data_IF_166107380177
#
_entry.id   IF_166107380177
#
_cell.length_a   1.000
_cell.length_b   1.000
_cell.length_c   1.000
_cell.angle_alpha   90.00
_cell.angle_beta   90.00
_cell.angle_gamma   90.00
#
_symmetry.space_group_name_H-M   'P 1'
#
loop_
_entity.id
_entity.type
_entity.pdbx_description
1 polymer ?
#
# COMPACT_ATOMS: atom_id res chain seq x y z
N UNK A 1 -0.66 31.39 -23.40
CA UNK A 1 -0.58 30.04 -22.63
C UNK A 1 -1.08 29.82 -21.33
N UNK A 2 -2.04 29.24 -21.35
CA UNK A 2 -2.93 28.86 -19.79
C UNK A 2 -2.11 27.76 -19.24
N UNK A 3 -1.58 27.18 -18.51
CA UNK A 3 -0.45 26.58 -18.08
C UNK A 3 -2.37 25.52 -17.30
N UNK A 4 -2.50 24.45 -18.10
CA UNK A 4 -3.45 23.33 -17.80
C UNK A 4 -2.64 23.12 -16.41
N UNK A 5 -3.14 23.36 -15.50
CA UNK A 5 -2.80 22.51 -13.88
C UNK A 5 -3.20 21.18 -14.45
N UNK A 6 -2.03 19.84 -14.24
CA UNK A 6 -1.98 18.68 -13.92
C UNK A 6 -3.19 18.43 -13.40
N UNK A 7 -4.01 16.86 -13.68
CA UNK A 7 -4.64 16.89 -13.16
C UNK A 7 -4.32 15.39 -11.83
N UNK A 8 -4.70 15.66 -10.78
CA UNK A 8 -4.18 15.08 -9.28
C UNK A 8 -4.13 13.20 -9.42
N UNK A 9 -4.62 13.04 -10.56
CA UNK A 9 -4.04 11.48 -10.78
C UNK A 9 -2.90 11.25 -11.55
N UNK A 10 -2.56 12.64 -12.15
CA UNK A 10 -1.43 11.75 -13.47
C UNK A 10 -0.11 12.14 -12.52
N UNK A 11 -0.04 12.68 -11.46
CA UNK A 11 0.93 12.63 -10.20
C UNK A 11 1.82 12.10 -9.72
N UNK A 12 3.04 11.74 -9.89
CA UNK A 12 3.84 10.78 -8.74
C UNK A 12 3.85 11.21 -7.29
N UNK A 13 3.39 10.55 -7.16
CA UNK A 13 2.67 10.76 -5.20
C UNK A 13 2.89 9.56 -4.42
N UNK A 14 3.76 9.91 -3.40
CA UNK A 14 4.04 8.93 -2.61
C UNK A 14 3.58 9.35 -0.95
N UNK A 15 2.24 8.38 -0.22
CA UNK A 15 1.36 8.40 0.69
C UNK A 15 2.12 7.25 1.71
N UNK A 16 2.18 7.56 2.98
CA UNK A 16 1.98 6.70 4.40
C UNK A 16 0.77 6.44 4.68
N UNK A 17 0.01 5.59 4.80
CA UNK A 17 -1.18 5.32 5.23
C UNK A 17 -1.10 3.77 6.23
N UNK A 18 -1.91 3.98 7.01
CA UNK A 18 -2.44 2.48 8.20
C UNK A 18 -3.42 2.31 7.75
N UNK A 19 -3.65 0.43 7.38
CA UNK A 19 -3.92 -0.16 7.12
C UNK A 19 -4.62 -0.93 8.32
N UNK A 20 -5.64 -0.67 8.55
CA UNK A 20 -6.56 -1.73 9.26
C UNK A 20 -7.08 -3.01 9.43
N UNK A 21 -6.16 -4.50 9.17
CA UNK A 21 -6.51 -5.21 8.80
C UNK A 21 -7.22 -6.23 9.58
N UNK A 22 -7.69 -5.71 10.59
CA UNK A 22 -8.41 -6.40 11.87
C UNK A 22 -10.04 -6.34 11.55
N UNK A 23 -10.36 -5.25 10.85
CA UNK A 23 -11.56 -4.97 10.35
C UNK A 23 -12.10 -5.66 9.02
N UNK A 24 -10.42 -5.66 7.99
CA UNK A 24 -10.55 -6.32 6.49
C UNK A 24 -10.74 -7.82 6.90
N UNK A 25 -9.97 -8.77 7.61
CA UNK A 25 -10.09 -9.76 8.01
C UNK A 25 -11.00 -10.50 8.77
N UNK A 26 -11.83 -9.79 9.17
CA UNK A 26 -12.80 -10.05 10.19
C UNK A 26 -13.42 -11.58 9.21
N UNK A 27 -14.00 -12.09 10.17
CA UNK A 27 -14.79 -13.24 9.70
C UNK A 27 -13.85 -14.34 8.38
N UNK A 28 -12.78 -14.39 8.47
CA UNK A 28 -12.14 -15.53 7.14
C UNK A 28 -11.40 -16.17 7.82
N UNK A 29 -11.38 -17.45 7.58
CA UNK A 29 -10.89 -18.76 8.35
C UNK A 29 -9.42 -18.62 8.36
N UNK A 30 -8.47 -19.02 9.15
CA UNK A 30 -7.40 -18.84 9.57
C UNK A 30 -6.35 -19.22 8.64
N UNK A 31 -6.15 -20.73 8.20
CA UNK A 31 -6.03 -20.73 7.06
C UNK A 31 -5.56 -20.03 5.98
N UNK A 32 -6.88 -19.38 5.49
CA UNK A 32 -6.90 -17.72 4.54
C UNK A 32 -6.44 -16.78 5.06
N UNK A 33 -5.57 -16.23 5.76
CA UNK A 33 -5.57 -14.85 6.52
C UNK A 33 -4.68 -14.02 6.33
N UNK A 34 -3.75 -14.55 6.23
CA UNK A 34 -2.44 -13.77 5.44
C UNK A 34 -2.45 -14.12 4.15
N UNK A 35 -3.38 -14.46 3.17
CA UNK A 35 -2.84 -14.79 2.02
C UNK A 35 -3.97 -13.31 1.94
N UNK A 36 -5.35 -13.68 2.33
CA UNK A 36 -6.61 -12.52 2.67
C UNK A 36 -5.94 -11.27 2.31
N UNK A 37 -4.84 -10.70 3.82
CA UNK A 37 -4.44 -9.64 4.23
C UNK A 37 -3.55 -9.22 2.59
N UNK A 38 -2.65 -9.88 2.15
CA UNK A 38 -2.25 -9.43 0.73
C UNK A 38 -3.02 -8.93 -0.11
N UNK A 39 -4.16 -9.38 -0.62
CA UNK A 39 -5.24 -9.18 -1.61
C UNK A 39 -5.91 -7.98 -1.18
N UNK A 40 -6.16 -8.01 0.07
CA UNK A 40 -6.91 -7.05 1.12
C UNK A 40 -5.72 -5.35 0.84
N UNK A 41 -4.79 -5.53 0.68
CA UNK A 41 -3.52 -4.26 1.31
C UNK A 41 -3.29 -4.02 -0.53
N UNK A 42 -3.32 -5.09 -1.35
CA UNK A 42 -3.24 -4.92 -3.04
C UNK A 42 -4.55 -3.91 -3.46
N UNK A 43 -5.79 -4.00 -2.90
CA UNK A 43 -7.08 -3.97 -3.50
C UNK A 43 -6.97 -2.60 -2.63
N UNK A 44 -6.77 -2.71 -1.30
CA UNK A 44 -6.06 -0.84 -0.68
C UNK A 44 -5.55 -0.17 -1.68
N UNK A 45 -4.53 -0.24 -1.92
CA UNK A 45 -3.43 0.41 -2.64
C UNK A 45 -3.85 0.96 -4.26
N UNK A 46 -4.64 -0.03 -5.40
CA UNK A 46 -5.23 0.35 -5.77
C UNK A 46 -6.46 1.22 -5.73
N UNK A 47 -7.46 0.81 -4.74
CA UNK A 47 -7.97 2.09 -4.58
C UNK A 47 -7.81 3.29 -4.53
N UNK A 48 -6.85 3.74 -3.47
CA UNK A 48 -6.29 4.79 -2.73
C UNK A 48 -5.30 5.47 -3.88
N UNK A 49 -4.53 4.99 -4.93
CA UNK A 49 -3.71 5.69 -5.89
C UNK A 49 -4.82 5.28 -7.33
N UNK A 50 -5.42 4.53 -7.48
CA UNK A 50 -5.78 4.51 -8.55
C UNK A 50 -5.49 3.41 -9.87
N UNK A 51 -4.51 3.29 -9.57
CA UNK A 51 -3.63 2.37 -10.51
C UNK A 51 -3.91 0.93 -10.66
N UNK A 52 -3.93 0.18 -11.36
CA UNK A 52 -4.22 -1.35 -11.67
C UNK A 52 -3.23 -2.17 -11.37
N UNK A 53 -2.47 -1.85 -11.76
CA UNK A 53 -0.87 -2.32 -11.51
C UNK A 53 -0.35 -1.80 -10.51
N UNK A 54 0.10 -3.39 -9.33
CA UNK A 54 0.18 -3.14 -7.77
C UNK A 54 1.24 -3.75 -7.62
N UNK A 55 2.57 -3.23 -7.17
CA UNK A 55 3.60 -4.29 -7.11
C UNK A 55 3.84 -4.14 -5.31
N UNK A 56 3.79 -5.56 -4.78
CA UNK A 56 4.21 -5.54 -3.63
C UNK A 56 5.33 -6.03 -2.96
N UNK A 57 5.85 -4.89 -2.31
CA UNK A 57 7.61 -5.29 -1.86
C UNK A 57 7.80 -6.60 -1.51
N UNK A 58 7.98 -7.35 -1.36
CA UNK A 58 9.19 -8.47 -0.41
C UNK A 58 9.13 -8.43 0.92
N UNK A 59 9.56 -7.21 1.34
CA UNK A 59 9.54 -6.84 2.94
C UNK A 59 8.09 -6.96 3.57
N UNK A 60 7.17 -6.30 2.93
CA UNK A 60 6.10 -6.07 3.26
C UNK A 60 5.38 -7.78 2.95
N UNK A 61 5.66 -8.49 2.63
CA UNK A 61 5.10 -9.83 2.62
C UNK A 61 5.49 -10.70 3.78
N UNK A 62 7.01 -10.50 3.65
CA UNK A 62 7.45 -11.24 4.70
C UNK A 62 6.80 -10.78 6.46
N UNK A 63 6.85 -9.24 6.40
CA UNK A 63 5.86 -8.53 7.66
C UNK A 63 4.70 -8.86 7.68
N UNK A 64 4.12 -9.48 6.70
CA UNK A 64 2.40 -9.76 6.62
C UNK A 64 2.72 -11.83 7.31
N UNK A 65 3.82 -12.26 7.05
CA UNK A 65 3.34 -13.61 7.33
C UNK A 65 4.62 -14.26 8.09
N UNK A 66 4.98 -13.12 9.02
CA UNK A 66 6.06 -13.55 10.38
C UNK A 66 5.52 -14.14 11.10
N UNK A 67 4.28 -13.81 11.73
CA UNK A 67 3.93 -14.55 12.73
C UNK A 67 2.62 -15.46 11.86
N UNK A 68 3.20 -16.20 10.69
CA UNK A 68 2.56 -17.37 10.02
C UNK A 68 0.97 -17.24 9.41
N UNK A 69 0.28 -18.27 9.39
CA UNK A 69 -0.72 -17.53 8.53
C UNK A 69 -2.21 -17.68 8.92
N UNK A 70 -2.04 -17.97 10.58
CA UNK A 70 -3.42 -17.57 11.04
C UNK A 70 -3.45 -16.17 11.87
N UNK A 71 -1.98 -15.74 12.52
CA UNK A 71 -1.73 -14.72 13.10
C UNK A 71 -1.32 -13.41 12.28
N UNK A 72 -1.96 -12.53 11.44
CA UNK A 72 -1.86 -11.34 10.92
C UNK A 72 -1.49 -9.97 11.73
N UNK A 73 -0.74 -9.18 11.46
CA UNK A 73 -0.55 -7.56 12.35
C UNK A 73 -2.27 -7.17 12.28
N UNK A 74 -2.56 -6.60 13.33
CA UNK A 74 -3.70 -5.82 13.27
C UNK A 74 -3.94 -4.51 12.49
N UNK A 75 -3.05 -3.52 12.57
CA UNK A 75 -2.73 -2.58 11.27
C UNK A 75 -1.03 -2.75 11.42
N UNK A 76 -1.03 -1.91 10.01
CA UNK A 76 0.24 -2.29 9.51
C UNK A 76 0.48 -0.64 8.43
N UNK A 77 1.72 -0.08 8.92
CA UNK A 77 1.59 1.04 8.06
C UNK A 77 2.58 0.79 7.25
N UNK A 78 2.19 1.34 6.15
CA UNK A 78 2.50 1.03 4.36
C UNK A 78 2.64 2.46 3.81
N UNK A 79 3.59 2.26 3.12
CA UNK A 79 4.17 3.39 2.62
C UNK A 79 4.15 2.95 0.76
N UNK A 80 3.06 4.08 0.26
CA UNK A 80 2.21 3.85 -1.15
C UNK A 80 2.97 4.29 -2.22
N UNK A 81 3.84 4.51 -2.86
CA UNK A 81 4.47 5.10 -4.12
C UNK A 81 3.91 4.83 -5.14
N UNK A 82 3.59 5.70 -6.11
CA UNK A 82 2.85 5.77 -7.30
C UNK A 82 3.73 6.16 -8.28
N UNK A 83 4.86 5.62 -8.69
CA UNK A 83 5.98 5.75 -10.23
C UNK A 83 5.31 5.47 -11.65
N UNK A 84 6.00 6.60 -12.10
CA UNK A 84 5.90 5.99 -13.78
C UNK A 84 6.65 4.58 -14.24
N UNK A 85 6.05 4.13 -15.16
CA UNK A 85 6.63 3.08 -15.64
C UNK A 85 7.43 3.09 -16.51
N UNK A 86 8.36 2.86 -16.79
CA UNK A 86 9.70 2.57 -18.03
C UNK A 86 9.92 2.23 -19.00
N UNK A 87 9.20 0.93 -18.98
CA UNK A 87 8.71 -0.23 -19.68
C UNK A 87 7.57 0.37 -21.05
N UNK A 88 8.34 -0.03 -22.15
CA UNK A 88 7.65 0.08 -23.11
C UNK A 88 6.58 -0.22 -23.67
N UNK A 89 6.39 -1.78 -23.41
CA UNK A 89 5.20 -2.44 -23.49
C UNK A 89 4.26 -2.55 -22.28
N UNK A 90 4.47 -1.70 -21.39
CA UNK A 90 3.12 -1.29 -20.39
C UNK A 90 2.22 -0.73 -21.08
N UNK A 91 1.09 -2.02 -20.35
CA UNK A 91 -0.41 -1.40 -20.52
C UNK A 91 -0.99 -0.33 -19.65
N UNK A 92 0.09 0.22 -18.68
CA UNK A 92 -0.43 1.14 -18.08
C UNK A 92 0.75 2.29 -17.40
N UNK A 93 0.40 3.61 -17.77
CA UNK A 93 1.90 4.45 -17.38
C UNK A 93 2.23 4.61 -15.70
N UNK A 94 1.24 4.02 -15.14
CA UNK A 94 1.59 4.55 -13.72
C UNK A 94 1.36 3.12 -13.18
N UNK A 95 2.84 2.41 -12.35
CA UNK A 95 2.23 1.82 -11.29
C UNK A 95 2.51 2.07 -9.37
N UNK A 96 1.50 1.80 -8.84
CA UNK A 96 1.59 1.82 -7.26
C UNK A 96 2.81 0.62 -6.79
N UNK A 97 3.39 0.84 -6.01
CA UNK A 97 5.23 0.16 -4.86
C UNK A 97 4.35 0.18 -3.85
N UNK A 98 3.97 -0.77 -3.41
CA UNK A 98 3.95 -0.76 -1.97
C UNK A 98 5.35 -1.32 -0.66
N UNK A 99 5.09 -0.43 0.12
CA UNK A 99 6.53 -0.80 0.96
C UNK A 99 5.78 -0.94 2.65
N UNK A 100 6.72 -1.79 3.09
CA UNK A 100 6.41 -1.61 4.73
C UNK A 100 7.11 -0.61 5.46
N UNK A 101 6.27 0.37 6.64
CA UNK A 101 7.08 0.98 7.29
C UNK A 101 7.32 0.55 8.67
N UNK A 102 7.93 0.05 8.66
CA UNK A 102 8.47 -0.48 10.06
C UNK A 102 8.97 0.45 11.38
N UNK A 103 7.32 0.67 11.42
CA UNK A 103 6.98 1.72 12.89
C UNK A 103 6.44 1.04 14.43
N UNK A 104 7.00 1.13 15.61
CA UNK A 104 6.27 0.03 16.89
C UNK A 104 5.50 0.36 16.79
N UNK A 105 4.73 -0.80 17.21
CA UNK A 105 2.76 -0.92 17.26
C UNK A 105 1.88 0.14 18.35
N UNK A 106 3.29 0.55 19.16
CA UNK A 106 2.95 1.62 20.19
C UNK A 106 2.27 3.30 19.46
N UNK A 107 2.86 3.18 18.71
CA UNK A 107 3.14 4.71 17.57
C UNK A 107 2.30 4.90 16.57
N UNK A 108 1.77 3.50 15.98
CA UNK A 108 0.84 3.64 15.06
C UNK A 108 -0.60 4.45 15.44
N UNK A 109 -0.88 4.18 16.47
CA UNK A 109 -1.90 5.11 17.39
C UNK A 109 -1.87 6.66 16.68
N UNK A 110 -3.26 6.86 16.17
CA UNK A 110 -3.07 8.07 15.83
C UNK A 110 -2.53 8.94 14.70
N UNK A 111 -1.84 7.97 13.82
CA UNK A 111 -1.40 8.31 12.59
C UNK A 111 -2.07 8.00 11.86
N UNK A 112 -2.80 9.66 11.40
CA UNK A 112 -3.39 9.71 9.98
C UNK A 112 -2.53 9.61 8.37
N UNK A 113 -3.37 9.67 7.27
CA UNK A 113 -2.62 9.51 6.52
C UNK A 113 -1.43 11.13 6.02
N UNK A 114 -0.34 10.65 5.46
CA UNK A 114 0.71 11.57 5.45
C UNK A 114 1.51 11.32 3.91
N UNK A 115 1.30 12.96 3.33
CA UNK A 115 1.69 12.99 1.99
C UNK A 115 3.66 13.14 2.53
N UNK A 116 4.24 12.46 1.63
CA UNK A 116 5.47 12.26 1.95
C UNK A 116 6.41 12.58 0.73
N UNK A 117 7.02 13.63 0.73
CA UNK A 117 7.84 14.33 -0.62
C UNK A 117 9.11 13.29 -0.86
N UNK A 118 9.14 13.13 -2.23
CA UNK A 118 10.74 11.58 -1.69
C UNK A 118 11.91 12.54 -2.16
N UNK A 119 12.14 13.57 -1.09
CA UNK A 119 13.51 14.41 -0.79
C UNK A 119 13.81 14.01 0.00
N UNK A 120 13.31 13.21 1.27
CA UNK A 120 13.90 12.78 2.35
C UNK A 120 14.10 10.99 2.16
#
# INVERSE_FOLDING_TARGET
>A
MVEKAKGRKEEVVTREYTINLHKRLHGCTFKKKAPKAIKEIRKFAQKAMGTNDVRVDVKLNKYVWSQGIRSVPRRIRVRIARKRNDDEDAKEELYSLVTVVEIPKEELKGLGTKLIDDED
#
